data_IF_530542420828
#
_entry.id   IF_530542420828
#
_cell.length_a   1.000
_cell.length_b   1.000
_cell.length_c   1.000
_cell.angle_alpha   90.00
_cell.angle_beta   90.00
_cell.angle_gamma   90.00
#
_symmetry.space_group_name_H-M   'P 1'
#
loop_
_entity.id
_entity.type
_entity.pdbx_description
1 polymer ?
#
# COMPACT_ATOMS: atom_id res chain seq x y z
N UNK A 1 -25.36 7.67 3.74
CA UNK A 1 -24.92 8.46 2.63
C UNK A 1 -23.94 7.36 1.91
N UNK A 2 -24.34 6.95 0.33
CA UNK A 2 -23.14 6.08 -0.26
C UNK A 2 -22.23 6.76 -0.76
N UNK A 3 -21.06 6.14 0.18
CA UNK A 3 -19.84 6.77 -0.41
C UNK A 3 -18.96 5.66 -2.00
N UNK A 4 -19.28 6.38 -2.59
CA UNK A 4 -19.09 5.96 -3.85
C UNK A 4 -17.68 5.00 -3.99
N UNK A 5 -17.45 3.86 -4.43
CA UNK A 5 -16.79 2.82 -4.51
C UNK A 5 -15.19 3.69 -5.42
N UNK A 6 -15.60 4.42 -6.35
CA UNK A 6 -14.73 5.19 -7.02
C UNK A 6 -13.44 5.87 -6.15
N UNK A 7 -14.33 6.22 -5.07
CA UNK A 7 -12.79 7.30 -4.16
C UNK A 7 -11.58 6.67 -4.00
N UNK A 8 -12.13 5.23 -3.44
CA UNK A 8 -10.67 4.50 -2.60
C UNK A 8 -9.56 4.03 -4.42
N UNK A 9 -10.34 4.00 -5.44
CA UNK A 9 -9.43 3.93 -6.47
C UNK A 9 -8.13 5.06 -6.94
N UNK A 10 -8.74 6.25 -6.30
CA UNK A 10 -7.77 7.21 -6.85
C UNK A 10 -6.56 7.72 -6.08
N UNK A 11 -6.18 6.83 -4.94
CA UNK A 11 -5.31 7.11 -4.09
C UNK A 11 -4.08 6.16 -4.58
N UNK A 12 -4.22 5.45 -5.82
CA UNK A 12 -2.95 4.35 -6.17
C UNK A 12 -2.87 4.79 -7.57
N UNK A 13 -3.54 5.67 -8.82
CA UNK A 13 -3.43 6.16 -9.98
C UNK A 13 -3.02 7.12 -10.36
N UNK A 14 -2.13 8.01 -9.43
CA UNK A 14 -1.86 9.10 -9.03
C UNK A 14 0.34 9.06 -9.77
N UNK A 15 0.66 8.05 -10.21
CA UNK A 15 1.83 7.89 -10.25
C UNK A 15 2.41 7.59 -11.51
N UNK A 16 1.50 7.56 -12.12
CA UNK A 16 1.69 7.28 -14.12
C UNK A 16 1.66 8.88 -14.95
N UNK A 17 1.95 9.64 -14.97
CA UNK A 17 2.23 10.25 -16.24
C UNK A 17 3.74 10.72 -15.67
N UNK A 18 4.37 10.58 -16.99
CA UNK A 18 5.46 11.49 -17.09
C UNK A 18 6.05 10.89 -18.47
N UNK A 19 5.72 11.71 -19.16
CA UNK A 19 6.34 11.74 -20.79
C UNK A 19 6.72 13.41 -21.02
N UNK A 20 7.80 13.76 -20.66
CA UNK A 20 8.81 14.30 -21.67
C UNK A 20 8.09 15.58 -21.95
N UNK A 21 9.05 16.69 -21.47
CA UNK A 21 9.34 17.98 -21.44
C UNK A 21 9.77 18.87 -20.84
N UNK A 22 11.42 19.40 -21.16
CA UNK A 22 11.88 20.18 -20.80
C UNK A 22 11.43 21.63 -20.63
N UNK A 23 11.30 22.18 -18.96
CA UNK A 23 12.39 23.50 -18.08
C UNK A 23 11.87 23.26 -17.01
N UNK A 24 13.01 24.00 -16.53
CA UNK A 24 13.16 24.41 -15.46
C UNK A 24 11.79 25.20 -14.77
N UNK A 25 11.03 25.09 -13.85
CA UNK A 25 10.72 25.93 -12.54
C UNK A 25 10.32 25.15 -11.70
N UNK A 26 11.00 25.27 -10.59
CA UNK A 26 10.94 24.78 -9.32
C UNK A 26 9.15 25.20 -8.77
N UNK A 27 8.66 24.09 -7.86
CA UNK A 27 7.82 24.33 -7.29
C UNK A 27 6.47 23.82 -7.60
N UNK A 28 6.45 22.39 -7.17
CA UNK A 28 5.65 22.09 -6.12
C UNK A 28 5.57 20.95 -5.53
N UNK A 29 6.34 20.24 -5.08
CA UNK A 29 6.44 19.19 -4.50
C UNK A 29 5.09 19.64 -3.21
N UNK A 30 3.53 19.30 -3.94
CA UNK A 30 2.36 19.42 -2.89
C UNK A 30 2.65 18.04 -2.11
N UNK A 31 2.37 18.50 -0.90
CA UNK A 31 2.55 17.49 -0.13
C UNK A 31 1.58 16.35 -0.23
N UNK A 32 2.55 15.51 -1.07
CA UNK A 32 2.64 14.33 -0.72
C UNK A 32 2.72 14.02 0.67
N UNK A 33 2.30 13.02 1.68
CA UNK A 33 2.43 12.70 2.96
C UNK A 33 3.30 11.93 2.60
N UNK A 34 4.97 11.86 3.58
CA UNK A 34 5.74 11.26 4.14
C UNK A 34 5.19 9.69 3.90
N UNK A 35 6.32 8.98 3.95
CA UNK A 35 5.70 7.47 4.29
C UNK A 35 5.55 6.88 5.03
N UNK A 36 6.39 7.72 6.72
CA UNK A 36 5.94 7.09 7.68
C UNK A 36 4.15 8.09 7.91
N UNK A 37 4.21 9.42 7.52
CA UNK A 37 2.81 9.76 7.94
C UNK A 37 2.00 9.01 7.25
N UNK A 38 2.10 8.58 5.67
CA UNK A 38 0.86 7.33 5.21
C UNK A 38 1.17 6.21 6.33
N UNK A 39 1.46 5.45 6.75
CA UNK A 39 1.69 4.58 7.46
C UNK A 39 0.77 4.98 8.85
N UNK A 40 1.14 5.90 9.25
CA UNK A 40 0.08 6.35 10.39
C UNK A 40 -1.16 6.98 10.44
N UNK A 41 -1.57 7.39 9.43
CA UNK A 41 -2.99 7.44 8.10
C UNK A 41 -3.36 6.12 8.12
N UNK A 42 -3.08 5.55 7.83
CA UNK A 42 -3.53 4.16 7.39
C UNK A 42 -3.41 2.64 8.82
N UNK A 43 -2.68 3.22 9.40
CA UNK A 43 -3.16 2.51 11.10
C UNK A 43 -4.45 3.61 12.04
N UNK A 44 -4.67 4.49 11.41
CA UNK A 44 -5.89 5.44 12.08
C UNK A 44 -7.03 4.95 11.41
N UNK A 45 -6.69 4.60 10.10
CA UNK A 45 -8.15 4.08 9.34
C UNK A 45 -8.51 2.12 9.70
N UNK A 46 -7.49 1.57 10.21
CA UNK A 46 -7.25 0.66 10.06
C UNK A 46 -8.23 0.33 11.55
N UNK A 47 -7.93 1.34 12.81
CA UNK A 47 -8.08 1.08 13.97
C UNK A 47 -9.91 1.62 13.78
N UNK A 48 -10.05 2.42 13.17
CA UNK A 48 -11.71 3.11 13.05
C UNK A 48 -12.13 1.81 12.29
N UNK A 49 -11.71 1.31 10.96
CA UNK A 49 -12.62 -0.04 10.74
C UNK A 49 -12.64 -1.23 11.45
N UNK A 50 -11.77 -1.73 11.85
CA UNK A 50 -11.26 -3.11 12.49
C UNK A 50 -11.75 -2.66 14.40
N UNK A 51 -11.89 -1.32 14.21
CA UNK A 51 -12.07 -1.37 16.45
C UNK A 51 -10.86 -1.99 16.71
N UNK A 52 -9.57 -1.62 16.59
CA UNK A 52 -8.57 -2.35 17.12
C UNK A 52 -8.24 -1.80 18.37
N UNK A 53 -7.53 -2.24 19.36
CA UNK A 53 -6.93 -1.97 20.12
C UNK A 53 -5.61 -1.56 20.35
N UNK A 54 -5.21 -0.65 21.28
CA UNK A 54 -4.22 0.37 21.41
C UNK A 54 -2.96 -0.24 20.44
N UNK A 55 -2.46 -1.68 21.35
CA UNK A 55 -1.75 -2.52 21.12
C UNK A 55 -1.53 -2.92 19.89
N UNK A 56 -3.01 -3.43 18.87
CA UNK A 56 -2.67 -3.62 17.80
C UNK A 56 -2.34 -2.42 16.48
N UNK A 57 -2.91 -1.54 17.07
CA UNK A 57 -2.74 -0.43 16.29
C UNK A 57 -0.81 0.30 16.75
N UNK A 58 -0.36 -0.01 17.15
CA UNK A 58 1.24 0.01 17.56
C UNK A 58 1.81 -1.22 17.00
N UNK A 59 1.17 -2.34 16.49
CA UNK A 59 1.61 -3.09 15.26
C UNK A 59 1.38 -2.63 14.38
N UNK A 60 0.29 -2.26 13.87
CA UNK A 60 0.14 -2.01 12.47
C UNK A 60 0.75 -0.99 11.86
N UNK A 61 1.05 0.25 12.77
CA UNK A 61 2.02 1.23 12.59
C UNK A 61 3.80 0.46 12.73
N UNK A 62 3.50 -0.18 13.31
CA UNK A 62 5.25 -0.45 13.58
C UNK A 62 5.55 -1.37 12.07
N UNK A 63 4.81 -2.34 11.87
CA UNK A 63 4.46 -2.91 10.53
C UNK A 63 4.60 -2.47 9.05
N UNK A 64 3.68 -0.96 9.04
CA UNK A 64 3.89 -0.34 8.20
C UNK A 64 5.01 1.02 8.01
N UNK A 65 5.54 1.06 9.14
CA UNK A 65 7.08 2.10 9.19
C UNK A 65 7.96 1.13 9.09
N UNK A 66 7.96 0.08 8.78
CA UNK A 66 8.87 -1.07 8.50
C UNK A 66 9.15 -1.04 7.29
N UNK A 67 7.58 -1.91 6.98
CA UNK A 67 7.33 -2.38 5.00
C UNK A 67 7.28 -1.58 4.01
N UNK A 68 6.89 -0.23 4.58
CA UNK A 68 6.61 0.81 3.42
C UNK A 68 7.80 1.00 2.51
N UNK A 69 8.84 1.49 3.57
CA UNK A 69 10.00 2.26 3.27
C UNK A 69 11.33 1.02 2.83
N UNK A 70 11.36 0.11 2.69
CA UNK A 70 11.61 -1.02 2.82
C UNK A 70 10.80 -1.85 0.85
N UNK A 71 9.50 -1.29 0.92
CA UNK A 71 9.09 -1.05 -0.27
C UNK A 71 9.85 -0.25 -1.13
N UNK A 72 9.67 1.19 -1.18
CA UNK A 72 10.03 1.91 -1.68
C UNK A 72 11.71 1.94 -2.29
N UNK A 73 12.55 1.32 -0.85
CA UNK A 73 14.09 1.28 -1.28
C UNK A 73 14.08 -0.06 -2.79
N UNK A 74 13.23 -1.12 -2.57
CA UNK A 74 13.13 -1.93 -3.70
C UNK A 74 13.11 -1.06 -5.06
N UNK A 75 11.74 -0.32 -5.14
CA UNK A 75 11.33 0.55 -5.99
C UNK A 75 12.35 1.34 -6.97
N UNK A 76 13.29 1.58 -5.93
CA UNK A 76 14.59 2.81 -6.23
C UNK A 76 15.40 2.05 -7.10
N UNK A 77 15.73 1.02 -5.72
CA UNK A 77 16.63 -0.52 -7.43
C UNK A 77 16.39 -0.66 -8.47
N UNK A 78 14.78 -0.82 -8.77
CA UNK A 78 14.51 -0.76 -10.19
C UNK A 78 14.87 -0.01 -11.12
N UNK A 79 14.24 1.79 -10.17
CA UNK A 79 14.83 2.76 -11.03
C UNK A 79 15.84 3.13 -11.73
N UNK A 80 16.69 2.90 -10.52
CA UNK A 80 18.53 2.83 -10.54
C UNK A 80 18.95 1.84 -11.77
N UNK A 81 18.46 0.73 -11.85
CA UNK A 81 18.69 0.11 -12.95
C UNK A 81 17.89 0.17 -14.17
N UNK A 82 16.98 1.05 -14.30
CA UNK A 82 16.31 1.78 -15.34
C UNK A 82 15.53 0.52 -15.90
N UNK A 83 15.03 -0.21 -14.86
CA UNK A 83 13.89 -1.30 -15.13
C UNK A 83 12.73 -0.55 -15.64
N UNK A 84 12.38 -0.88 -17.14
CA UNK A 84 10.96 -0.48 -17.47
C UNK A 84 9.74 -1.30 -17.69
N UNK A 85 10.17 -2.54 -17.10
CA UNK A 85 9.27 -3.85 -16.76
C UNK A 85 8.20 -3.45 -15.87
N UNK A 86 7.14 -3.15 -16.08
CA UNK A 86 5.79 -2.80 -15.17
C UNK A 86 5.91 -3.67 -13.81
N UNK A 87 6.03 -5.72 -14.60
CA UNK A 87 5.53 -6.22 -14.10
C UNK A 87 6.31 -6.79 -12.35
N UNK A 88 7.71 -6.33 -12.75
CA UNK A 88 8.61 -6.18 -11.49
C UNK A 88 8.43 -5.38 -10.44
N UNK A 89 7.91 -4.08 -10.98
CA UNK A 89 7.54 -3.50 -10.03
C UNK A 89 6.02 -3.83 -9.34
N UNK A 90 5.06 -4.73 -9.91
CA UNK A 90 4.01 -5.16 -9.41
C UNK A 90 4.51 -6.37 -8.84
N UNK A 91 5.44 -7.28 -8.71
CA UNK A 91 5.79 -8.20 -8.01
C UNK A 91 6.71 -7.57 -6.70
N UNK A 92 7.19 -6.62 -6.86
CA UNK A 92 7.73 -6.13 -5.52
C UNK A 92 6.63 -5.38 -4.75
N UNK A 93 5.37 -5.19 -5.21
CA UNK A 93 4.00 -4.27 -4.85
C UNK A 93 4.26 -5.81 -3.94
N UNK A 94 3.13 -6.69 -4.66
CA UNK A 94 2.76 -7.93 -4.47
C UNK A 94 2.93 -8.51 -2.89
N UNK A 95 4.76 -8.50 -3.07
CA UNK A 95 5.20 -9.16 -2.21
C UNK A 95 5.06 -8.32 -1.11
N UNK A 96 5.64 -7.50 -0.74
CA UNK A 96 5.18 -6.51 0.43
C UNK A 96 4.13 -6.76 0.75
N UNK A 97 3.14 -6.13 0.22
CA UNK A 97 1.33 -6.31 0.55
C UNK A 97 1.40 -7.79 1.12
N UNK A 98 1.67 -9.09 0.50
CA UNK A 98 1.54 -10.22 1.37
C UNK A 98 2.42 -10.29 2.45
N UNK A 99 3.24 -9.80 2.87
CA UNK A 99 4.27 -9.86 4.04
C UNK A 99 3.01 -9.06 4.83
N UNK A 100 2.92 -7.70 4.80
CA UNK A 100 1.66 -6.69 5.53
C UNK A 100 1.06 -7.83 5.63
N UNK A 101 -0.05 -8.02 4.99
CA UNK A 101 -1.18 -9.24 5.11
C UNK A 101 -1.06 -10.27 6.61
N UNK A 102 0.39 -10.72 5.73
CA UNK A 102 0.89 -12.03 7.11
C UNK A 102 0.86 -11.43 8.32
N UNK A 103 1.48 -10.35 8.67
CA UNK A 103 1.40 -10.12 9.64
C UNK A 103 0.64 -9.44 10.64
N UNK A 104 -0.59 -8.74 10.27
CA UNK A 104 -1.68 -8.86 10.09
C UNK A 104 -2.52 -9.92 10.78
N UNK A 105 -2.62 -10.44 9.85
CA UNK A 105 -3.48 -11.83 10.28
C UNK A 105 -2.77 -12.42 11.60
N UNK A 106 -1.59 -12.27 12.23
CA UNK A 106 -1.05 -12.85 13.10
C UNK A 106 -1.81 -12.07 14.53
N UNK A 107 -2.08 -11.23 14.82
CA UNK A 107 -2.85 -10.20 15.67
C UNK A 107 -4.24 -9.49 16.07
N UNK A 108 -4.77 -9.66 14.53
CA UNK A 108 -5.86 -9.58 14.04
C UNK A 108 -6.99 -10.77 14.66
N UNK A 109 -7.69 -10.38 15.80
CA UNK A 109 -9.10 -11.58 15.85
C UNK A 109 -9.74 -11.89 14.63
N UNK A 110 -10.55 -12.92 14.52
CA UNK A 110 -10.87 -13.23 13.21
C UNK A 110 -12.07 -12.74 12.68
N UNK A 111 -13.08 -11.79 13.74
CA UNK A 111 -13.95 -10.43 13.32
C UNK A 111 -13.27 -9.68 12.79
N UNK A 112 -12.37 -9.20 13.54
CA UNK A 112 -11.50 -8.38 12.93
C UNK A 112 -11.01 -8.43 11.03
N UNK A 113 -9.96 -9.76 11.20
CA UNK A 113 -9.35 -10.03 9.95
C UNK A 113 -10.76 -10.35 8.95
N UNK A 114 -12.01 -11.15 8.63
CA UNK A 114 -12.88 -10.98 8.38
C UNK A 114 -13.40 -9.90 7.99
N UNK A 115 -13.49 -8.63 8.94
CA UNK A 115 -13.78 -7.40 8.45
C UNK A 115 -12.80 -6.70 7.51
N UNK A 116 -11.18 -6.63 8.12
CA UNK A 116 -10.43 -6.48 6.89
C UNK A 116 -10.59 -7.48 5.61
N UNK A 117 -10.61 -8.41 5.22
CA UNK A 117 -10.78 -9.19 4.06
C UNK A 117 -11.95 -8.63 3.17
N UNK A 118 -12.99 -7.71 3.79
CA UNK A 118 -14.25 -7.41 3.50
C UNK A 118 -14.13 -5.91 2.84
N UNK A 119 -13.32 -5.17 3.57
CA UNK A 119 -12.94 -3.45 3.41
C UNK A 119 -11.59 -3.86 1.65
N UNK A 120 -11.96 -4.92 0.63
CA UNK A 120 -10.80 -4.90 -0.29
C UNK A 120 -9.97 -6.00 -0.28
N UNK A 121 -9.38 -6.09 1.22
CA UNK A 121 -8.45 -6.59 1.45
C UNK A 121 -8.69 -8.58 0.77
N UNK A 122 -9.45 -8.85 0.58
CA UNK A 122 -9.58 -10.11 -0.20
C UNK A 122 -9.84 -10.36 -1.60
N UNK A 123 -10.26 -8.97 -2.33
CA UNK A 123 -9.88 -8.78 -3.56
C UNK A 123 -8.43 -8.99 -4.24
N UNK A 124 -7.89 -8.02 -3.36
CA UNK A 124 -6.06 -7.33 -3.62
C UNK A 124 -5.67 -9.21 -3.43
N UNK A 125 -6.38 -9.55 -2.51
CA UNK A 125 -5.54 -10.93 -2.17
C UNK A 125 -5.68 -12.09 -3.59
N UNK A 126 -6.82 -12.24 -3.73
CA UNK A 126 -7.19 -13.02 -5.28
C UNK A 126 -6.48 -12.41 -6.19
N UNK A 127 -6.47 -11.19 -6.34
CA UNK A 127 -5.31 -10.52 -8.02
C UNK A 127 -4.29 -10.80 -7.81
N UNK A 128 -3.21 -10.64 -6.28
CA UNK A 128 -1.73 -11.27 -6.27
C UNK A 128 -1.73 -12.67 -6.59
N UNK A 129 -2.47 -13.73 -5.86
CA UNK A 129 -2.78 -15.29 -6.80
C UNK A 129 -2.44 -15.32 -8.04
N UNK A 130 -3.50 -14.53 -8.64
CA UNK A 130 -3.98 -14.95 -9.58
C UNK A 130 -2.48 -14.36 -10.88
N UNK A 131 -1.87 -13.38 -10.23
CA UNK A 131 -0.76 -12.66 -10.83
C UNK A 131 0.91 -13.75 -10.66
N UNK A 132 0.55 -14.56 -9.56
CA UNK A 132 1.52 -15.88 -9.32
C UNK A 132 1.20 -16.84 -10.38
N UNK A 133 -0.04 -17.29 -10.13
CA UNK A 133 -0.18 -18.56 -11.17
C UNK A 133 -0.01 -18.02 -12.37
N UNK A 134 -0.05 -16.87 -13.22
CA UNK A 134 0.91 -16.23 -14.56
C UNK A 134 1.94 -16.75 -14.93
N UNK A 135 3.24 -16.77 -13.38
CA UNK A 135 4.76 -16.84 -13.78
C UNK A 135 5.33 -18.63 -13.81
#
# INVERSE_FOLDING_TARGET
MKLNPYVIFLVVSVVMTLACGNMASAQNQGDQPDIYEQAEQEADRLQRLLDLEDWQVFYVDSTLKHDFPAMMAEYDELRKAKVANQSMYQSVHDKWMEQIDNSYKKFFTQEQWTAYLKSGAARAQKAREKRKAKK
#
